data_IF_816018137462
#
_entry.id   IF_816018137462
#
_cell.length_a   1.000
_cell.length_b   1.000
_cell.length_c   1.000
_cell.angle_alpha   90.00
_cell.angle_beta   90.00
_cell.angle_gamma   90.00
#
_symmetry.space_group_name_H-M   'P 1'
#
loop_
_entity.id
_entity.type
_entity.pdbx_description
1 polymer ?
#
# COMPACT_ATOMS: atom_id res chain seq x y z
N UNK A 1 -14.51 -11.67 -15.62
CA UNK A 1 -13.65 -11.81 -14.37
C UNK A 1 -13.47 -9.97 -13.93
N UNK A 2 -13.35 -10.07 -13.04
CA UNK A 2 -13.78 -8.91 -12.59
C UNK A 2 -12.63 -7.85 -11.70
N UNK A 3 -12.00 -6.56 -11.94
CA UNK A 3 -11.33 -6.03 -11.34
C UNK A 3 -11.42 -5.73 -10.37
N UNK A 4 -11.00 -6.02 -8.80
CA UNK A 4 -11.35 -5.33 -7.80
C UNK A 4 -10.24 -3.85 -7.64
N UNK A 5 -10.53 -2.78 -7.02
CA UNK A 5 -9.48 -2.03 -6.96
C UNK A 5 -10.09 -1.23 -5.36
N UNK A 6 -8.68 -1.03 -4.56
CA UNK A 6 -9.04 -0.42 -3.51
C UNK A 6 -7.94 0.73 -2.98
N UNK A 7 -8.26 1.72 -2.32
CA UNK A 7 -7.32 3.01 -2.09
C UNK A 7 -7.43 2.90 -0.33
N UNK A 8 -6.14 4.12 -0.06
CA UNK A 8 -6.09 4.01 0.95
C UNK A 8 -5.58 5.75 0.98
N UNK A 9 -5.53 6.38 2.00
CA UNK A 9 -4.53 7.41 1.91
C UNK A 9 -3.10 7.55 2.65
N UNK A 10 -2.29 8.51 2.59
CA UNK A 10 -1.49 9.06 3.48
C UNK A 10 -1.71 9.66 4.89
N UNK A 11 -0.81 9.77 5.62
CA UNK A 11 -1.25 10.73 6.85
C UNK A 11 0.31 11.01 7.20
N UNK A 12 -0.10 12.38 7.63
CA UNK A 12 0.55 13.53 8.45
C UNK A 12 0.24 13.26 9.61
N UNK A 13 1.59 14.07 10.59
CA UNK A 13 1.11 14.34 12.39
C UNK A 13 0.99 15.39 12.21
N UNK A 14 0.26 15.83 12.95
CA UNK A 14 -0.21 17.10 13.66
C UNK A 14 1.07 17.72 14.56
N UNK A 15 0.31 16.71 15.49
CA UNK A 15 1.07 17.39 16.71
C UNK A 15 1.45 16.24 17.20
N UNK A 16 2.78 16.10 18.37
CA UNK A 16 3.13 15.11 19.09
C UNK A 16 4.12 14.11 18.66
N UNK A 17 5.14 14.30 17.34
CA UNK A 17 5.66 13.46 17.15
C UNK A 17 7.19 12.75 17.83
N UNK A 18 7.87 14.18 18.82
CA UNK A 18 8.41 13.48 19.76
C UNK A 18 7.84 13.22 21.23
N UNK A 19 6.98 13.92 21.12
CA UNK A 19 6.08 13.04 22.75
C UNK A 19 5.57 11.56 22.45
N UNK A 20 5.20 11.57 21.32
CA UNK A 20 5.09 9.72 21.22
C UNK A 20 5.92 8.67 21.03
N UNK A 21 6.93 9.06 21.02
CA UNK A 21 8.53 8.26 21.67
C UNK A 21 8.79 8.24 23.24
N UNK A 22 7.79 9.08 24.10
CA UNK A 22 7.75 8.80 25.14
C UNK A 22 6.19 8.54 25.70
N UNK A 23 5.52 7.64 25.12
CA UNK A 23 4.39 7.29 25.29
C UNK A 23 2.95 8.10 25.67
N UNK A 24 3.40 9.51 24.60
CA UNK A 24 2.11 10.86 25.24
C UNK A 24 1.33 10.48 24.00
N UNK A 25 -0.06 10.99 23.69
CA UNK A 25 -0.62 10.61 22.56
C UNK A 25 -0.16 11.59 21.52
N UNK A 26 -0.64 11.46 20.06
CA UNK A 26 -0.04 12.10 18.78
C UNK A 26 -1.30 12.35 18.14
N UNK A 27 -1.18 13.18 17.04
CA UNK A 27 -2.70 14.00 16.60
C UNK A 27 -2.27 13.97 15.04
N UNK A 28 -2.93 12.52 14.30
CA UNK A 28 -2.74 12.61 12.70
C UNK A 28 -3.82 12.77 12.06
N UNK A 29 -3.74 12.85 11.10
CA UNK A 29 -4.86 12.82 10.19
C UNK A 29 -4.12 12.26 8.52
N UNK A 30 -5.12 11.73 8.11
CA UNK A 30 -5.24 11.69 6.71
C UNK A 30 -4.95 12.90 5.77
N UNK A 31 -4.17 12.45 4.79
CA UNK A 31 -3.79 13.54 4.24
C UNK A 31 -4.11 13.45 1.77
N UNK A 32 -4.82 14.01 1.74
CA UNK A 32 -5.37 13.90 -0.26
C UNK A 32 -4.36 13.42 -0.71
N UNK A 33 -3.53 12.46 -0.14
CA UNK A 33 -1.88 11.68 -0.93
C UNK A 33 -2.77 10.23 -1.08
N UNK A 34 -3.40 9.91 -2.57
CA UNK A 34 -3.50 8.30 -2.37
C UNK A 34 -3.09 7.16 -2.77
N UNK A 35 -2.68 6.04 -1.85
CA UNK A 35 -2.55 4.69 -2.55
C UNK A 35 -3.28 3.95 -3.54
N UNK A 36 -3.23 3.25 -4.63
CA UNK A 36 -4.36 2.85 -5.21
C UNK A 36 -3.92 1.47 -5.75
N UNK A 37 -4.28 0.53 -5.10
CA UNK A 37 -3.92 -1.16 -5.62
C UNK A 37 -5.30 -1.49 -6.56
N UNK A 38 -4.71 -2.38 -7.71
CA UNK A 38 -5.73 -2.81 -8.86
C UNK A 38 -5.70 -4.46 -8.62
N UNK A 39 -6.26 -5.28 -8.51
CA UNK A 39 -6.22 -6.71 -8.58
C UNK A 39 -7.02 -7.05 -9.54
N UNK A 40 -6.71 -8.03 -10.51
CA UNK A 40 -7.29 -8.33 -11.79
C UNK A 40 -6.68 -9.79 -11.75
N UNK A 41 -7.88 -10.65 -12.16
CA UNK A 41 -7.82 -12.33 -12.69
C UNK A 41 -6.90 -12.34 -13.98
N UNK A 42 -5.98 -13.07 -13.74
CA UNK A 42 -4.58 -13.02 -14.94
C UNK A 42 -4.78 -14.96 -15.39
N UNK A 43 -4.71 -15.01 -16.44
CA UNK A 43 -5.03 -16.34 -16.98
C UNK A 43 -3.98 -17.12 -16.91
N UNK A 44 -3.11 -16.69 -16.21
CA UNK A 44 -1.79 -17.72 -16.29
C UNK A 44 -1.54 -17.97 -14.82
N UNK A 45 -0.09 -19.05 -14.49
CA UNK A 45 -0.12 -19.75 -12.75
C UNK A 45 0.50 -18.10 -12.35
N UNK A 46 0.69 -18.32 -11.26
CA UNK A 46 0.97 -17.33 -9.94
C UNK A 46 0.68 -15.88 -10.03
N UNK A 47 0.95 -15.33 -9.41
CA UNK A 47 1.03 -13.70 -9.49
C UNK A 47 1.77 -12.63 -9.61
N UNK A 48 1.56 -11.78 -10.86
CA UNK A 48 2.38 -10.98 -11.15
C UNK A 48 1.83 -9.52 -10.25
N UNK A 49 3.41 -8.81 -9.61
CA UNK A 49 3.42 -7.64 -9.11
C UNK A 49 3.98 -7.06 -9.46
N UNK A 50 3.08 -5.49 -9.70
CA UNK A 50 3.56 -4.27 -10.45
C UNK A 50 3.51 -3.29 -9.66
N UNK A 51 4.47 -2.51 -9.53
CA UNK A 51 4.73 -1.00 -8.43
C UNK A 51 5.72 -0.43 -9.62
N UNK A 52 4.63 0.36 -10.06
CA UNK A 52 4.69 1.14 -11.12
C UNK A 52 5.67 2.79 -11.10
N UNK A 53 5.47 2.79 -10.19
CA UNK A 53 6.02 4.16 -9.34
C UNK A 53 7.42 4.17 -9.14
N UNK A 54 8.10 2.46 -8.75
CA UNK A 54 9.40 2.17 -8.53
C UNK A 54 9.68 1.35 -9.65
N UNK A 55 9.92 1.49 -10.88
CA UNK A 55 9.39 0.75 -11.73
C UNK A 55 10.15 -0.18 -11.75
N UNK A 56 9.48 -1.41 -10.54
CA UNK A 56 9.44 -3.25 -10.26
C UNK A 56 8.44 -3.88 -10.81
N UNK A 57 8.28 -4.91 -11.31
CA UNK A 57 8.18 -5.66 -11.60
C UNK A 57 8.44 -7.04 -11.38
N UNK A 58 7.29 -7.96 -10.62
CA UNK A 58 7.87 -9.21 -10.25
C UNK A 58 6.91 -10.18 -10.55
N UNK A 59 7.00 -11.76 -10.75
CA UNK A 59 6.43 -12.63 -11.02
C UNK A 59 6.58 -13.82 -10.15
N UNK A 60 5.30 -14.01 -8.65
CA UNK A 60 6.00 -15.25 -7.96
C UNK A 60 4.86 -16.27 -8.35
N UNK A 61 5.15 -17.63 -7.49
CA UNK A 61 4.38 -18.75 -7.20
C UNK A 61 4.63 -19.38 -5.94
N UNK A 62 3.72 -20.12 -5.43
CA UNK A 62 3.90 -20.99 -4.12
C UNK A 62 5.05 -21.88 -4.08
N UNK A 63 5.42 -22.06 -4.79
CA UNK A 63 6.75 -22.72 -4.85
C UNK A 63 7.92 -22.08 -4.26
N UNK A 64 8.02 -20.65 -5.12
CA UNK A 64 9.18 -19.83 -4.78
C UNK A 64 9.10 -18.80 -3.67
N UNK A 65 8.24 -19.29 -2.69
CA UNK A 65 7.85 -18.64 -0.96
C UNK A 65 8.63 -19.95 -0.03
#
# INVERSE_FOLDING_TARGET
>A
MNATTAVAPAKLILMGEHAVVYGRPALVAAIDLWLRVTITPRQADGIELQLAELNHRTTTDWASI
#
